data_IF_203369708936
#
_entry.id   IF_203369708936
#
_cell.length_a   1.000
_cell.length_b   1.000
_cell.length_c   1.000
_cell.angle_alpha   90.00
_cell.angle_beta   90.00
_cell.angle_gamma   90.00
#
_symmetry.space_group_name_H-M   'P 1'
#
loop_
_entity.id
_entity.type
_entity.pdbx_description
1 polymer ?
#
# COMPACT_ATOMS: atom_id res chain seq x y z
N UNK A 1 7.56 -1.49 -27.54
CA UNK A 1 9.63 -1.08 -27.37
C UNK A 1 9.58 -2.19 -26.63
N UNK A 2 10.62 -3.28 -26.07
CA UNK A 2 11.09 -3.70 -25.48
C UNK A 2 12.47 -4.09 -25.11
N UNK A 3 12.72 -3.22 -23.43
CA UNK A 3 13.98 -2.77 -23.41
C UNK A 3 14.83 -4.32 -22.87
N UNK A 4 15.83 -4.59 -23.28
CA UNK A 4 16.52 -5.76 -23.26
C UNK A 4 17.69 -5.38 -21.76
N UNK A 5 17.61 -5.99 -20.93
CA UNK A 5 19.13 -6.34 -19.98
C UNK A 5 19.86 -7.15 -20.85
N UNK A 6 21.51 -6.62 -19.83
CA UNK A 6 23.00 -7.93 -20.00
C UNK A 6 22.08 -9.05 -19.63
N UNK A 7 21.09 -9.00 -18.37
CA UNK A 7 20.88 -10.73 -17.76
C UNK A 7 20.24 -11.60 -18.49
N UNK A 8 19.00 -10.84 -19.29
CA UNK A 8 18.09 -10.99 -20.18
C UNK A 8 19.24 -11.70 -21.77
N UNK A 9 19.99 -10.85 -22.09
CA UNK A 9 20.50 -11.06 -23.56
C UNK A 9 21.49 -12.55 -23.20
N UNK A 10 22.22 -12.40 -22.24
CA UNK A 10 22.66 -13.85 -21.42
C UNK A 10 21.70 -15.05 -21.41
N UNK A 11 20.69 -15.07 -20.34
CA UNK A 11 20.25 -15.56 -19.99
C UNK A 11 19.07 -16.63 -21.36
N UNK A 12 18.52 -15.88 -22.23
CA UNK A 12 17.90 -16.34 -23.52
C UNK A 12 19.04 -16.47 -24.68
N UNK A 13 20.41 -16.16 -24.57
CA UNK A 13 21.39 -16.38 -25.80
C UNK A 13 21.21 -15.16 -27.22
N UNK A 14 20.45 -14.45 -26.61
CA UNK A 14 19.43 -13.70 -27.47
C UNK A 14 20.78 -13.18 -28.91
N UNK A 15 22.14 -13.15 -28.51
CA UNK A 15 23.14 -12.92 -29.43
C UNK A 15 23.27 -13.58 -30.59
N UNK A 16 22.82 -14.98 -30.59
CA UNK A 16 22.64 -16.26 -31.00
C UNK A 16 22.02 -16.95 -32.06
N UNK A 17 20.63 -15.69 -31.81
CA UNK A 17 19.04 -16.32 -32.44
C UNK A 17 18.76 -15.04 -33.20
N UNK A 18 18.56 -15.35 -34.30
CA UNK A 18 18.21 -14.41 -35.63
C UNK A 18 16.23 -14.53 -35.05
N UNK A 19 15.44 -14.99 -35.00
CA UNK A 19 14.09 -15.23 -34.80
C UNK A 19 14.18 -15.40 -33.08
N UNK A 20 12.73 -15.38 -32.60
CA UNK A 20 12.06 -16.52 -31.33
C UNK A 20 10.91 -17.09 -31.65
N UNK A 21 11.05 -18.12 -31.22
CA UNK A 21 9.68 -18.50 -30.84
C UNK A 21 8.51 -17.91 -30.13
N UNK A 22 6.98 -18.40 -30.03
CA UNK A 22 6.75 -17.75 -29.22
C UNK A 22 6.84 -17.80 -27.94
N UNK A 23 6.63 -19.37 -27.56
CA UNK A 23 7.28 -20.01 -26.21
C UNK A 23 8.61 -19.30 -25.81
N UNK A 24 10.02 -19.14 -26.69
CA UNK A 24 10.97 -18.35 -26.63
C UNK A 24 10.66 -16.57 -25.83
N UNK A 25 9.97 -16.13 -26.73
CA UNK A 25 9.12 -14.58 -26.37
C UNK A 25 8.63 -14.30 -25.05
N UNK A 26 7.95 -15.48 -24.98
CA UNK A 26 6.72 -15.92 -23.62
C UNK A 26 7.51 -15.61 -22.18
N UNK A 27 8.34 -16.54 -21.97
CA UNK A 27 9.99 -16.51 -21.28
C UNK A 27 10.69 -15.29 -21.00
N UNK A 28 10.86 -14.54 -22.21
CA UNK A 28 11.80 -13.45 -22.35
C UNK A 28 10.86 -12.77 -21.62
N UNK A 29 9.71 -12.06 -21.90
CA UNK A 29 8.65 -11.11 -21.34
C UNK A 29 8.21 -11.49 -19.67
N UNK A 30 8.18 -12.89 -19.18
CA UNK A 30 7.75 -12.90 -17.99
C UNK A 30 9.10 -13.01 -16.83
N UNK A 31 10.33 -13.32 -17.62
CA UNK A 31 11.39 -12.79 -17.16
C UNK A 31 11.47 -11.41 -16.76
N UNK A 32 11.30 -10.53 -18.07
CA UNK A 32 11.46 -9.16 -17.69
C UNK A 32 10.74 -8.48 -16.86
N UNK A 33 9.47 -9.24 -17.16
CA UNK A 33 8.12 -8.68 -16.14
C UNK A 33 8.65 -9.00 -14.25
N UNK A 34 8.83 -10.16 -14.38
CA UNK A 34 9.41 -10.60 -12.94
C UNK A 34 11.09 -9.88 -12.25
N UNK A 35 12.03 -9.42 -13.29
CA UNK A 35 12.99 -8.65 -13.01
C UNK A 35 12.31 -7.20 -12.39
N UNK A 36 11.18 -6.83 -13.18
CA UNK A 36 10.39 -5.60 -13.09
C UNK A 36 9.87 -5.37 -11.50
N UNK A 37 9.14 -6.71 -10.88
CA UNK A 37 8.87 -6.70 -10.24
C UNK A 37 9.23 -6.87 -8.76
N UNK A 38 10.78 -7.45 -8.89
CA UNK A 38 11.56 -7.33 -8.00
C UNK A 38 12.44 -5.80 -7.77
N UNK A 39 12.24 -5.30 -8.82
CA UNK A 39 12.63 -3.80 -8.61
C UNK A 39 12.02 -2.57 -7.97
N UNK A 40 10.83 -3.38 -8.15
CA UNK A 40 9.82 -2.49 -7.35
C UNK A 40 9.57 -2.90 -5.97
N UNK A 41 10.03 -4.21 -5.61
CA UNK A 41 9.73 -4.55 -3.92
C UNK A 41 11.52 -4.49 -3.36
N UNK A 42 12.38 -3.91 -3.76
CA UNK A 42 13.90 -3.82 -3.47
C UNK A 42 13.65 -2.20 -2.87
N UNK A 43 12.50 -1.22 -3.53
CA UNK A 43 12.49 -0.02 -2.67
C UNK A 43 11.72 0.20 -1.81
N UNK A 44 10.83 -0.55 -1.60
CA UNK A 44 9.52 -0.60 -0.76
C UNK A 44 8.60 -1.72 -0.86
N UNK A 45 7.84 -2.21 -0.10
CA UNK A 45 6.48 -2.77 0.02
C UNK A 45 5.22 -1.62 -0.54
N UNK A 46 4.72 -2.54 -1.76
CA UNK A 46 3.52 -2.27 -2.71
C UNK A 46 2.57 -2.48 -2.08
N UNK A 47 1.40 -2.43 -2.56
CA UNK A 47 0.12 -3.38 -2.47
C UNK A 47 0.40 -3.73 -4.14
N UNK A 48 -0.64 -4.84 -4.29
CA UNK A 48 -0.75 -5.99 -5.62
C UNK A 48 -1.11 -4.98 -6.62
N UNK A 49 -1.80 -4.27 -6.08
CA UNK A 49 -2.49 -3.06 -7.24
C UNK A 49 -1.89 -2.08 -7.59
N UNK A 50 -0.59 -1.52 -7.01
CA UNK A 50 -0.02 -0.21 -7.21
C UNK A 50 1.43 -1.23 -8.24
N UNK A 51 1.63 -2.03 -7.64
CA UNK A 51 2.44 -2.93 -8.37
C UNK A 51 2.02 -3.57 -9.97
N UNK A 52 0.71 -3.88 -9.85
CA UNK A 52 -0.09 -3.91 -11.18
C UNK A 52 -0.72 -3.12 -12.14
N UNK A 53 -0.39 -1.97 -11.56
CA UNK A 53 -0.05 -0.77 -12.51
C UNK A 53 0.68 -0.27 -12.81
N UNK A 54 1.85 -0.40 -11.79
CA UNK A 54 2.67 0.59 -12.67
C UNK A 54 3.96 -0.50 -13.57
N UNK A 55 3.44 -2.01 -13.71
CA UNK A 55 3.64 -2.81 -14.50
C UNK A 55 3.36 -2.55 -15.72
N UNK A 56 1.64 -2.52 -15.94
CA UNK A 56 0.88 -2.39 -16.88
C UNK A 56 1.65 -0.85 -17.91
N UNK A 57 1.91 0.19 -17.00
CA UNK A 57 2.45 1.72 -17.57
C UNK A 57 3.55 1.17 -18.72
N UNK A 58 4.45 0.18 -18.33
CA UNK A 58 5.55 -0.41 -18.86
C UNK A 58 5.67 -1.22 -19.61
N UNK A 59 4.91 -2.37 -19.41
CA UNK A 59 4.63 -3.73 -20.50
C UNK A 59 3.29 -3.73 -20.91
N UNK A 60 2.96 -4.08 -22.27
CA UNK A 60 1.72 -4.25 -22.89
C UNK A 60 1.57 -5.88 -22.96
N UNK A 61 1.65 -6.48 -21.72
CA UNK A 61 1.49 -8.15 -21.37
C UNK A 61 0.70 -8.67 -20.44
N UNK A 62 0.08 -8.23 -20.33
CA UNK A 62 -1.75 -8.26 -19.00
C UNK A 62 -1.96 -9.44 -18.55
N UNK A 63 -1.19 -10.48 -19.47
CA UNK A 63 -1.30 -11.97 -19.13
C UNK A 63 -0.85 -12.19 -18.17
N UNK A 64 0.13 -12.14 -18.92
CA UNK A 64 2.03 -12.35 -18.18
C UNK A 64 2.39 -11.31 -16.95
N UNK A 65 1.42 -10.40 -17.06
CA UNK A 65 1.99 -9.59 -15.61
C UNK A 65 0.68 -10.34 -14.48
N UNK A 66 -0.25 -11.07 -14.50
CA UNK A 66 -0.99 -11.50 -14.08
C UNK A 66 -0.61 -12.93 -13.55
N UNK A 67 0.27 -13.70 -14.29
CA UNK A 67 0.74 -14.75 -14.12
C UNK A 67 2.27 -14.64 -13.34
N UNK A 68 2.92 -13.23 -13.50
CA UNK A 68 4.02 -13.11 -12.40
C UNK A 68 3.93 -12.66 -10.93
N UNK A 69 2.09 -12.10 -10.59
CA UNK A 69 1.91 -11.43 -9.77
C UNK A 69 1.70 -12.76 -9.26
N UNK A 70 1.04 -13.87 -9.80
CA UNK A 70 0.44 -14.86 -9.03
C UNK A 70 1.64 -15.72 -8.44
N UNK A 71 2.91 -15.59 -9.17
CA UNK A 71 3.95 -16.32 -8.63
C UNK A 71 4.79 -15.50 -7.33
N UNK A 72 4.33 -14.38 -7.12
CA UNK A 72 4.76 -13.50 -6.30
C UNK A 72 4.00 -13.25 -4.53
N UNK A 73 2.42 -13.78 -4.67
CA UNK A 73 1.51 -13.92 -4.18
C UNK A 73 1.85 -15.45 -3.61
N UNK A 74 1.62 -16.06 -4.29
CA UNK A 74 2.28 -17.73 -3.72
C UNK A 74 3.46 -17.96 -2.71
N UNK A 75 4.00 -16.71 -3.36
CA UNK A 75 5.72 -16.87 -2.21
C UNK A 75 5.62 -15.71 -1.13
N UNK A 76 4.32 -15.43 -1.22
CA UNK A 76 4.33 -14.23 -0.28
C UNK A 76 5.72 -13.12 -0.06
N UNK A 77 5.77 -12.57 -1.40
CA UNK A 77 6.22 -11.50 -1.99
C UNK A 77 5.80 -10.31 -1.71
N UNK A 78 4.67 -10.53 -2.09
CA UNK A 78 3.32 -9.74 -1.64
C UNK A 78 2.47 -9.96 -1.05
N UNK A 79 2.16 -9.42 0.49
CA UNK A 79 0.94 -9.43 1.19
C UNK A 79 0.39 -7.90 1.65
N UNK A 80 -0.35 -8.19 1.08
CA UNK A 80 -1.56 -7.15 1.18
C UNK A 80 -1.90 -6.70 2.56
N UNK A 81 -2.57 -8.10 3.13
CA UNK A 81 -3.04 -7.66 4.91
C UNK A 81 -1.48 -7.00 5.54
N UNK A 82 -0.56 -7.64 5.36
CA UNK A 82 0.72 -7.51 5.90
C UNK A 82 0.81 -5.85 5.41
N UNK A 83 0.88 -5.35 4.24
CA UNK A 83 0.86 -4.35 4.02
C UNK A 83 0.18 -2.86 4.38
N UNK A 84 -1.43 -3.60 4.44
CA UNK A 84 -2.67 -2.35 5.25
C UNK A 84 -1.85 -2.24 6.70
N UNK A 85 -1.53 -3.34 7.59
CA UNK A 85 -1.03 -3.25 9.05
C UNK A 85 0.05 -2.30 9.08
N UNK A 86 1.16 -2.12 8.39
CA UNK A 86 2.12 -1.62 8.31
C UNK A 86 2.15 -0.07 7.58
N UNK A 87 1.20 -0.28 7.25
CA UNK A 87 0.61 1.30 6.53
C UNK A 87 -0.08 1.79 7.73
N UNK A 88 -1.05 1.11 8.18
CA UNK A 88 -1.55 1.96 9.41
C UNK A 88 -0.62 2.46 10.58
N UNK A 89 0.53 1.66 11.14
CA UNK A 89 1.44 2.13 11.73
C UNK A 89 1.97 3.15 11.33
N UNK A 90 2.22 3.34 9.98
CA UNK A 90 3.22 4.10 9.51
C UNK A 90 2.23 5.50 9.29
N UNK A 91 0.92 5.31 9.13
CA UNK A 91 0.17 6.65 8.88
C UNK A 91 -0.73 6.95 10.06
N UNK A 92 0.16 7.28 11.82
CA UNK A 92 -0.23 7.67 12.80
C UNK A 92 -1.43 9.03 12.61
N UNK A 93 -1.45 9.53 11.39
CA UNK A 93 -1.69 10.89 10.98
C UNK A 93 -3.44 10.59 10.65
N UNK A 94 -3.82 9.40 10.18
CA UNK A 94 -5.22 8.84 9.35
C UNK A 94 -6.04 7.80 10.71
N UNK A 95 -7.32 8.40 10.72
CA UNK A 95 -8.31 7.85 11.31
C UNK A 95 -8.74 6.92 10.41
N UNK A 96 -9.84 5.52 11.40
CA UNK A 96 -10.09 4.38 10.49
C UNK A 96 -10.70 4.67 9.19
N UNK A 97 -11.56 5.91 8.79
CA UNK A 97 -12.60 6.17 7.76
C UNK A 97 -11.60 6.28 6.42
N UNK A 98 -10.66 7.00 6.62
CA UNK A 98 -9.65 7.52 5.44
C UNK A 98 -8.91 6.17 5.45
N UNK A 99 -8.25 5.28 6.42
CA UNK A 99 -7.47 4.22 6.07
C UNK A 99 -8.49 3.24 5.33
N UNK A 100 -9.67 3.04 5.77
CA UNK A 100 -10.65 1.86 5.05
C UNK A 100 -10.79 2.66 3.69
N UNK A 101 -11.10 3.88 3.13
CA UNK A 101 -10.90 4.15 1.92
C UNK A 101 -9.90 4.09 1.02
N UNK A 102 -8.55 4.15 1.57
CA UNK A 102 -7.29 3.81 0.95
C UNK A 102 -7.21 2.16 0.47
N UNK A 103 -7.62 1.51 1.92
CA UNK A 103 -7.37 -0.08 1.73
C UNK A 103 -8.27 -0.34 0.63
N UNK A 104 -9.73 0.15 0.67
CA UNK A 104 -11.03 -0.25 -0.35
C UNK A 104 -9.85 0.75 -1.70
N UNK A 105 -9.41 1.52 -1.90
CA UNK A 105 -9.19 2.08 -2.99
C UNK A 105 -7.73 1.30 -3.69
N UNK A 106 -7.36 0.37 -2.59
CA UNK A 106 -6.00 -0.51 -3.10
C UNK A 106 -6.83 -1.88 -3.42
N UNK A 107 -7.57 -1.95 -3.23
CA UNK A 107 -8.52 -3.41 -3.77
C UNK A 107 -8.67 -4.34 -2.87
N UNK A 108 -8.08 -4.21 -1.17
CA UNK A 108 -8.26 -5.09 -0.37
C UNK A 108 -9.66 -5.54 -0.06
N UNK A 109 -10.46 -7.19 0.78
CA UNK A 109 -11.42 -7.10 0.40
C UNK A 109 -12.01 -6.36 1.70
N UNK A 110 -13.28 -6.37 2.14
CA UNK A 110 -13.86 -5.64 3.41
C UNK A 110 -13.28 -6.07 5.17
N UNK A 111 -13.45 -7.58 4.84
CA UNK A 111 -12.72 -8.16 6.06
C UNK A 111 -11.55 -7.94 6.61
N UNK A 112 -10.23 -8.12 5.59
CA UNK A 112 -9.20 -7.97 5.85
C UNK A 112 -9.12 -6.35 6.38
N UNK A 113 -10.07 -5.04 5.77
CA UNK A 113 -9.97 -3.97 6.05
C UNK A 113 -10.66 -3.86 7.83
N UNK A 114 -11.44 -4.63 7.91
CA UNK A 114 -12.24 -4.03 9.19
C UNK A 114 -11.31 -4.65 10.08
N UNK A 115 -10.29 -5.98 9.77
CA UNK A 115 -9.50 -6.95 10.98
C UNK A 115 -8.44 -5.83 10.53
N UNK A 116 -7.91 -5.06 10.19
CA UNK A 116 -6.77 -4.47 10.62
C UNK A 116 -6.67 -3.24 11.45
N UNK A 117 -8.22 -2.36 10.65
CA UNK A 117 -8.56 -1.21 11.53
C UNK A 117 -9.14 -1.46 12.61
N UNK A 118 -10.01 -2.68 13.34
CA UNK A 118 -9.84 -3.34 14.58
C UNK A 118 -8.25 -3.29 15.62
N UNK A 119 -7.19 -4.15 14.69
CA UNK A 119 -5.71 -3.86 15.60
C UNK A 119 -5.52 -2.41 15.49
N UNK A 120 -5.72 -1.69 14.69
CA UNK A 120 -5.23 -0.14 14.74
C UNK A 120 -6.11 0.49 16.22
N UNK A 121 -7.69 0.23 16.25
CA UNK A 121 -8.40 0.41 17.43
C UNK A 121 -7.50 1.12 18.47
N UNK A 122 -6.93 0.20 19.21
CA UNK A 122 -6.32 0.32 20.31
C UNK A 122 -5.58 1.88 20.32
N UNK A 123 -4.81 2.52 19.50
CA UNK A 123 -4.01 3.56 19.08
C UNK A 123 -4.42 4.73 19.12
N UNK A 124 -5.88 4.71 18.59
CA UNK A 124 -6.56 5.29 18.02
C UNK A 124 -6.56 6.48 18.84
N UNK A 125 -6.55 6.82 20.08
CA UNK A 125 -6.86 7.99 21.34
C UNK A 125 -5.68 8.65 21.03
N UNK A 126 -4.04 7.69 20.97
CA UNK A 126 -3.15 8.43 21.34
C UNK A 126 -2.75 8.85 19.66
N UNK A 127 -3.26 8.49 18.63
CA UNK A 127 -2.84 9.14 17.35
C UNK A 127 -4.08 10.61 17.29
N UNK A 128 -5.25 10.22 18.18
CA UNK A 128 -6.16 12.00 18.20
C UNK A 128 -5.83 12.93 18.92
N UNK A 129 -4.85 12.23 20.42
CA UNK A 129 -3.72 13.54 21.01
C UNK A 129 -2.79 14.15 20.40
N UNK A 130 -2.52 13.57 19.44
CA UNK A 130 -0.99 13.59 19.11
C UNK A 130 -1.33 14.80 17.77
N UNK A 131 -2.17 14.45 16.96
CA UNK A 131 -2.68 15.38 16.32
C UNK A 131 -3.48 16.86 16.85
N UNK A 132 -4.27 16.59 18.13
CA UNK A 132 -4.79 17.69 18.77
C UNK A 132 -3.48 18.37 19.24
N UNK A 133 -2.66 18.29 19.94
CA UNK A 133 -1.66 19.04 19.91
C UNK A 133 -0.68 19.70 19.29
N UNK A 134 -0.44 19.17 17.73
CA UNK A 134 0.26 19.22 16.85
C UNK A 134 -0.63 20.39 16.02
N UNK A 135 -1.71 20.66 16.22
CA UNK A 135 -2.62 21.86 15.96
C UNK A 135 -2.49 23.06 16.89
N UNK A 136 -1.58 22.98 17.86
CA UNK A 136 -1.52 23.71 18.87
C UNK A 136 -2.52 24.94 18.97
N UNK A 137 -2.44 26.27 19.28
CA UNK A 137 -3.99 27.22 19.39
C UNK A 137 -4.97 27.38 18.53
N UNK A 138 -5.21 26.38 17.78
CA UNK A 138 -6.20 26.29 17.03
C UNK A 138 -7.72 26.29 17.90
N UNK A 139 -8.27 26.75 17.23
CA UNK A 139 -9.76 26.78 18.03
C UNK A 139 -10.36 25.32 18.01
N UNK A 140 -11.01 24.72 18.65
CA UNK A 140 -11.27 23.57 18.93
C UNK A 140 -11.94 23.25 18.09
N UNK A 141 -13.15 24.01 17.26
CA UNK A 141 -13.62 23.42 15.78
C UNK A 141 -13.02 23.27 14.47
N UNK A 142 -11.76 23.88 14.44
CA UNK A 142 -10.67 23.64 13.15
C UNK A 142 -9.58 22.77 13.86
N UNK A 143 -9.93 22.47 15.16
CA UNK A 143 -9.00 21.61 15.68
C UNK A 143 -10.13 19.63 14.94
N UNK A 144 -11.08 20.03 15.89
CA UNK A 144 -12.29 18.77 15.68
C UNK A 144 -12.18 18.91 13.81
N UNK A 145 -12.62 19.95 13.42
CA UNK A 145 -13.00 19.27 11.98
C UNK A 145 -11.21 19.10 11.35
N UNK A 146 -10.19 19.84 11.44
CA UNK A 146 -9.02 18.90 10.93
C UNK A 146 -8.94 17.40 11.30
N UNK A 147 -9.31 16.85 11.79
CA UNK A 147 -9.15 15.44 13.01
C UNK A 147 -10.16 14.44 11.93
N UNK A 148 -11.60 15.37 11.77
CA UNK A 148 -12.28 14.78 11.00
C UNK A 148 -12.28 14.37 9.23
N UNK A 149 -11.44 15.53 8.93
CA UNK A 149 -10.94 15.47 7.53
C UNK A 149 -9.78 14.50 7.34
N UNK A 150 -9.46 13.95 8.39
CA UNK A 150 -7.86 12.82 8.57
C UNK A 150 -8.67 11.39 8.87
N UNK A 151 -9.80 11.06 8.94
CA UNK A 151 -11.04 10.74 9.23
C UNK A 151 -11.00 10.26 10.36
N UNK A 152 -10.71 10.29 11.30
CA UNK A 152 -11.07 10.63 12.70
C UNK A 152 -12.52 10.49 13.07
N UNK A 153 -13.23 9.34 13.78
CA UNK A 153 -14.66 9.45 14.20
C UNK A 153 -14.95 10.72 15.00
N UNK A 154 -16.00 11.32 15.30
CA UNK A 154 -16.34 12.58 15.63
C UNK A 154 -16.56 11.84 16.91
N UNK A 155 -17.00 11.03 17.55
CA UNK A 155 -17.53 10.59 18.63
C UNK A 155 -16.07 10.30 19.05
N UNK A 156 -15.40 9.49 19.40
CA UNK A 156 -13.78 9.52 19.36
C UNK A 156 -12.88 10.05 19.71
N UNK A 157 -13.28 11.38 18.75
CA UNK A 157 -12.46 12.69 18.76
C UNK A 157 -13.12 13.69 20.14
N UNK A 158 -14.40 13.57 20.53
CA UNK A 158 -15.06 14.06 21.72
C UNK A 158 -14.63 13.46 23.19
N UNK A 159 -14.50 12.41 22.72
CA UNK A 159 -14.09 11.06 24.01
C UNK A 159 -13.05 11.75 24.20
N UNK A 160 -11.90 11.64 23.39
CA UNK A 160 -10.28 12.13 24.03
C UNK A 160 -10.21 13.33 24.61
N UNK A 161 -11.01 14.33 24.20
CA UNK A 161 -11.21 15.86 24.10
C UNK A 161 -11.32 16.27 26.07
N UNK A 162 -12.77 15.46 26.20
CA UNK A 162 -13.20 15.49 27.23
C UNK A 162 -12.09 14.71 28.50
N UNK A 163 -11.15 13.71 28.01
CA UNK A 163 -10.39 12.96 29.00
C UNK A 163 -9.31 14.02 29.24
N UNK A 164 -8.84 14.64 28.51
CA UNK A 164 -7.56 15.67 27.92
C UNK A 164 -7.68 16.59 29.16
N UNK A 165 -9.26 17.36 29.01
CA UNK A 165 -9.70 18.92 29.89
C UNK A 165 -9.86 17.78 30.92
N UNK A 166 -10.42 16.77 31.62
CA UNK A 166 -10.27 15.91 32.70
C UNK A 166 -8.88 16.08 33.41
N UNK A 167 -7.73 15.91 32.79
CA UNK A 167 -6.51 15.91 32.91
C UNK A 167 -5.73 17.31 32.92
N UNK A 168 -6.38 18.11 32.51
CA UNK A 168 -5.43 19.14 33.10
C UNK A 168 -6.68 19.98 34.04
N UNK A 169 -7.25 19.50 34.57
CA UNK A 169 -8.28 20.24 36.16
C UNK A 169 -7.88 19.52 37.18
N UNK A 170 -6.77 18.56 37.27
CA UNK A 170 -6.35 17.54 38.32
C UNK A 170 -5.00 17.97 38.48
#
# INVERSE_FOLDING_TARGET
MIYLTREMISKFSLREKKNLTDEELNDLIYFRIKLSTYNLLTRRDYFLKEIKQKLREKHNFPEIIDEVLEEFLEKDYINDEERARSYAKLHQNYGPKKLYMIFSQMGLEREIIEEVLKEDSSEQVNKIKEQWFRLGNKTIEKKIASLMRKGFLYRDIKETISSLKEEEEL
#
